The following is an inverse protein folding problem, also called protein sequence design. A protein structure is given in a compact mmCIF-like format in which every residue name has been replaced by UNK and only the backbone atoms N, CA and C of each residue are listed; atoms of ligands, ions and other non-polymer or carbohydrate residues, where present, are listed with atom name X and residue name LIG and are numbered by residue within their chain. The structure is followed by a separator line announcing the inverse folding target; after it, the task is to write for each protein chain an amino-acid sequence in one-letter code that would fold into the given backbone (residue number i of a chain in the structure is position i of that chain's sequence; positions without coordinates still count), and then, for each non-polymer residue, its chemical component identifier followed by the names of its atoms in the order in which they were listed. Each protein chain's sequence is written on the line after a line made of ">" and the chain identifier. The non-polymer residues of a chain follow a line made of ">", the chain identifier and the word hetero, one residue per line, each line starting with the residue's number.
data_IF_588403393438
#
_entry.id   IF_588403393438
#
_cell.length_a   1.000
_cell.length_b   1.000
_cell.length_c   1.000
_cell.angle_alpha   90.00
_cell.angle_beta   90.00
_cell.angle_gamma   90.00
#
_symmetry.space_group_name_H-M   'P 1'
#
loop_
_entity.id
_entity.type
_entity.pdbx_description
1 polymer ?
#
# COMPACT_ATOMS: atom_id res chain seq x y z
N UNK A 1 -13.81 -3.69 -6.00
CA UNK A 1 -12.92 -3.87 -5.08
C UNK A 1 -12.29 -5.67 -5.06
N UNK A 2 -10.88 -5.87 -5.04
CA UNK A 2 -10.17 -6.90 -4.93
C UNK A 2 -10.33 -7.04 -3.53
N UNK A 3 -10.87 -8.61 -3.64
CA UNK A 3 -10.91 -9.49 -2.53
C UNK A 3 -9.49 -9.29 -1.17
N UNK A 4 -8.65 -9.07 -2.16
CA UNK A 4 -7.38 -8.94 -1.05
C UNK A 4 -6.85 -7.62 -0.42
N UNK A 5 -8.00 -6.48 -1.21
CA UNK A 5 -7.94 -5.03 -0.26
C UNK A 5 -8.95 -5.36 1.14
N UNK A 6 -10.14 -5.94 0.46
CA UNK A 6 -11.16 -5.72 1.73
C UNK A 6 -9.98 -6.56 3.10
N UNK A 7 -9.40 -7.85 2.61
CA UNK A 7 -8.75 -8.75 3.35
C UNK A 7 -7.63 -8.17 4.58
N UNK A 8 -7.44 -7.05 3.91
CA UNK A 8 -6.13 -5.97 4.54
C UNK A 8 -7.06 -5.02 5.85
N UNK A 9 -8.00 -3.79 5.15
CA UNK A 9 -9.02 -3.82 5.75
C UNK A 9 -9.81 -4.49 7.48
N UNK A 10 -10.06 -5.82 7.18
CA UNK A 10 -10.76 -6.30 7.81
C UNK A 10 -9.78 -6.91 9.34
N UNK A 11 -8.27 -7.18 8.39
CA UNK A 11 -7.12 -7.56 9.36
C UNK A 11 -6.48 -6.92 10.51
N UNK A 12 -6.98 -5.36 9.84
CA UNK A 12 -5.41 -4.47 10.62
C UNK A 12 -6.79 -3.37 10.86
N UNK A 13 -8.04 -3.19 10.72
CA UNK A 13 -9.46 -2.44 11.29
C UNK A 13 -8.74 -0.70 10.44
N UNK A 14 -8.04 -0.86 9.24
CA UNK A 14 -7.24 0.66 8.88
C UNK A 14 -8.49 0.70 7.44
N UNK A 15 -9.06 1.89 7.35
CA UNK A 15 -10.28 2.68 6.35
C UNK A 15 -9.08 2.75 5.33
N UNK A 16 -7.84 2.95 5.52
CA UNK A 16 -6.97 3.68 4.33
C UNK A 16 -7.04 2.73 2.80
N UNK A 17 -7.34 1.55 3.03
CA UNK A 17 -7.36 0.67 1.99
C UNK A 17 -8.57 0.83 1.29
N UNK A 18 -8.88 1.59 1.19
CA UNK A 18 -10.38 1.66 0.88
C UNK A 18 -10.43 3.08 0.25
N UNK A 19 -9.45 3.91 0.80
CA UNK A 19 -9.39 5.51 -0.06
C UNK A 19 -8.74 5.53 -0.76
N UNK A 20 -8.29 6.69 -1.31
CA UNK A 20 -7.59 7.14 -2.72
C UNK A 20 -6.22 7.97 -1.99
N UNK A 21 -5.80 8.06 -1.10
CA UNK A 21 -4.69 8.41 -0.58
C UNK A 21 -4.62 8.55 1.12
N UNK A 22 -3.37 8.69 1.64
CA UNK A 22 -3.23 8.91 3.27
C UNK A 22 -2.20 10.02 3.40
N UNK A 23 -3.08 11.22 4.14
CA UNK A 23 -1.81 11.82 4.40
C UNK A 23 -1.06 11.00 5.82
N UNK A 24 0.23 10.72 5.95
CA UNK A 24 0.49 10.37 7.29
C UNK A 24 1.88 10.73 7.09
N UNK A 25 3.00 10.15 8.23
CA UNK A 25 4.47 10.23 8.50
C UNK A 25 5.10 9.07 6.91
N UNK A 26 6.13 9.17 7.07
CA UNK A 26 7.01 8.27 5.88
C UNK A 26 7.06 6.92 6.60
N UNK A 27 7.13 6.85 7.96
CA UNK A 27 7.49 5.14 8.33
C UNK A 27 5.76 4.66 8.15
N UNK A 28 4.95 5.87 8.65
CA UNK A 28 3.35 4.69 8.68
C UNK A 28 3.27 4.58 7.18
N UNK A 29 3.89 5.27 5.96
CA UNK A 29 3.57 4.81 4.90
C UNK A 29 4.15 3.73 4.47
N UNK A 30 5.63 3.42 4.93
CA UNK A 30 6.58 2.19 4.64
C UNK A 30 5.75 1.04 5.23
N UNK A 31 4.97 1.27 6.57
CA UNK A 31 4.24 -0.40 6.75
C UNK A 31 2.82 -0.56 6.22
N UNK A 32 2.58 0.31 6.14
CA UNK A 32 1.09 0.39 4.98
C UNK A 32 1.80 -0.18 3.46
N UNK A 33 2.65 -0.22 3.05
CA UNK A 33 3.01 -0.69 1.88
C UNK A 33 3.61 -2.06 2.21
N UNK A 34 4.23 -2.08 3.02
CA UNK A 34 4.96 -3.81 3.35
C UNK A 34 3.79 -4.34 3.45
N UNK A 35 3.00 -4.17 4.26
CA UNK A 35 1.90 -4.80 4.53
C UNK A 35 0.79 -5.31 3.25
N UNK A 36 0.87 -4.27 2.37
CA UNK A 36 -0.20 -4.45 0.99
C UNK A 36 0.85 -5.46 0.31
N UNK A 37 2.15 -5.16 -0.25
CA UNK A 37 2.92 -6.39 -0.52
C UNK A 37 2.75 -7.37 -0.23
N UNK A 38 2.90 -7.69 0.99
CA UNK A 38 2.56 -9.19 1.35
C UNK A 38 1.42 -9.52 1.18
N UNK A 39 0.01 -8.91 1.29
CA UNK A 39 -1.01 -8.92 0.97
C UNK A 39 -1.58 -9.41 -0.52
N UNK A 40 -0.97 -8.80 -1.36
CA UNK A 40 -1.41 -8.39 -2.76
C UNK A 40 -0.15 -9.66 -3.19
N UNK A 41 0.66 -10.27 -2.78
CA UNK A 41 1.30 -11.28 -3.24
C UNK A 41 2.76 -10.34 -4.45
N UNK A 42 2.79 -9.10 -3.71
CA UNK A 42 3.40 -7.96 -4.79
C UNK A 42 4.95 -8.56 -4.96
N UNK A 43 5.67 -8.33 -5.97
CA UNK A 43 6.95 -8.36 -6.13
C UNK A 43 7.62 -7.87 -5.34
N UNK A 44 7.09 -6.67 -5.34
CA UNK A 44 7.78 -5.22 -3.80
C UNK A 44 7.18 -4.24 -3.53
N UNK A 45 7.99 -3.12 -3.30
CA UNK A 45 7.56 -1.54 -2.79
C UNK A 45 8.48 -0.73 -3.71
N UNK A 46 7.81 0.31 -5.00
CA UNK A 46 8.60 1.55 -5.37
C UNK A 46 8.50 2.61 -4.68
N UNK A 47 9.37 3.29 -4.47
CA UNK A 47 9.11 5.05 -3.98
C UNK A 47 9.44 5.66 -5.59
N UNK A 48 8.60 6.29 -5.62
CA UNK A 48 8.63 7.63 -7.21
C UNK A 48 9.59 8.56 -6.84
N UNK A 49 10.88 8.66 -7.60
CA UNK A 49 11.58 9.55 -7.45
C UNK A 49 11.35 10.60 -7.43
N UNK A 50 11.23 12.14 -6.95
CA UNK A 50 10.59 13.49 -7.31
C UNK A 50 10.96 14.49 -6.18
N UNK A 51 10.75 15.46 -6.33
CA UNK A 51 11.14 16.64 -5.13
C UNK A 51 9.91 16.68 -4.00
N UNK A 52 8.69 16.17 -4.74
CA UNK A 52 7.67 16.23 -3.71
C UNK A 52 6.77 14.76 -3.63
N UNK A 53 7.62 13.54 -4.15
CA UNK A 53 6.62 12.34 -4.02
C UNK A 53 7.17 11.55 -3.16
N UNK A 54 5.67 11.68 -1.84
CA UNK A 54 5.50 10.79 -0.86
C UNK A 54 4.83 9.84 -1.28
N UNK A 55 4.50 9.53 -2.54
CA UNK A 55 4.19 7.81 -2.98
C UNK A 55 4.74 6.95 -3.07
N UNK A 56 4.02 6.18 -2.21
CA UNK A 56 4.64 4.45 -2.27
C UNK A 56 3.61 3.53 -2.89
N UNK A 57 4.03 2.58 -3.88
CA UNK A 57 3.36 2.13 -4.69
C UNK A 57 3.87 0.23 -4.13
N UNK A 58 2.88 -0.54 -4.37
CA UNK A 58 3.01 -1.98 -4.27
C UNK A 58 3.49 -2.39 -5.62
N UNK A 59 4.47 -3.01 -6.14
CA UNK A 59 4.38 -3.86 -7.55
C UNK A 59 4.09 -4.76 -7.86
N UNK A 60 2.62 -4.92 -8.54
CA UNK A 60 2.22 -6.20 -8.96
C UNK A 60 3.12 -6.90 -10.42
N UNK A 61 3.04 -7.87 -10.32
CA UNK A 61 3.74 -8.67 -11.63
C UNK A 61 2.26 -9.30 -12.18
N UNK A 62 1.89 -8.98 -13.46
CA UNK A 62 0.76 -9.74 -13.83
C UNK A 62 1.32 -10.70 -15.28
N UNK A 63 1.24 -11.87 -15.29
CA UNK A 63 1.51 -12.79 -15.46
C UNK A 63 0.47 -12.83 -17.37
#
# INVERSE_FOLDING_TARGET
>A
MSGKIKALKEKTGLDIFEAEGLNCNEVMAYELVAMSVHQLDAIGMYRVPGEKSHLFVALIYKK
#
